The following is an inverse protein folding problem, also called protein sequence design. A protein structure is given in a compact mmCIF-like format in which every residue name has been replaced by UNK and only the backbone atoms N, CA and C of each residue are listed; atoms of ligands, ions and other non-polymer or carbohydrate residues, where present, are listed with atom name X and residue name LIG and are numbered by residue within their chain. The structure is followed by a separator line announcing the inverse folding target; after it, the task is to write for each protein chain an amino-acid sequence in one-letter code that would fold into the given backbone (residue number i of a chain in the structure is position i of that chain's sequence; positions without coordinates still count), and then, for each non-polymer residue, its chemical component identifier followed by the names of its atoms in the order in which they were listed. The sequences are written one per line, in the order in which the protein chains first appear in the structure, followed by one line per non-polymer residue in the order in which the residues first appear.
data_IF_947715443499
#
_entry.id   IF_947715443499
#
_cell.length_a   1.000
_cell.length_b   1.000
_cell.length_c   1.000
_cell.angle_alpha   90.00
_cell.angle_beta   90.00
_cell.angle_gamma   90.00
#
_symmetry.space_group_name_H-M   'P 1'
#
loop_
_entity.id
_entity.type
_entity.pdbx_description
1 polymer ?
#
# COMPACT_ATOMS: atom_id res chain seq x y z
N UNK A 1 1.91 -15.07 40.10
CA UNK A 1 2.91 -15.77 40.27
C UNK A 1 3.53 -15.87 41.42
N UNK A 2 3.46 -15.22 42.20
CA UNK A 2 4.28 -15.06 43.20
C UNK A 2 3.04 -15.74 44.37
N UNK A 3 1.79 -16.04 44.55
CA UNK A 3 0.93 -16.81 45.60
C UNK A 3 0.81 -18.25 45.41
N UNK A 4 1.47 -18.46 43.81
CA UNK A 4 1.39 -20.11 43.52
C UNK A 4 2.75 -20.74 43.80
N UNK A 5 3.85 -19.67 44.09
CA UNK A 5 4.74 -19.50 44.58
C UNK A 5 5.05 -20.02 45.96
N UNK A 6 4.46 -19.19 46.70
CA UNK A 6 4.49 -19.37 48.33
C UNK A 6 3.36 -20.88 48.81
N UNK A 7 1.98 -21.08 47.74
CA UNK A 7 1.74 -21.89 48.20
C UNK A 7 2.28 -23.71 48.02
N UNK A 8 3.34 -23.71 46.82
CA UNK A 8 3.91 -24.66 46.79
C UNK A 8 5.52 -24.70 47.92
N UNK A 9 5.82 -23.26 47.88
CA UNK A 9 6.80 -23.54 49.22
C UNK A 9 6.65 -24.25 50.59
N UNK A 10 5.26 -23.65 51.06
CA UNK A 10 4.26 -24.11 52.35
C UNK A 10 4.16 -25.63 52.08
N UNK A 11 3.56 -26.41 51.01
CA UNK A 11 3.30 -27.38 51.01
C UNK A 11 4.17 -28.43 50.98
N UNK A 12 5.59 -27.95 50.69
CA UNK A 12 6.96 -28.55 50.83
C UNK A 12 7.75 -28.26 52.04
N UNK A 13 7.14 -27.69 52.84
CA UNK A 13 7.58 -27.16 54.44
C UNK A 13 6.88 -28.39 55.54
N UNK A 14 5.68 -28.85 54.28
CA UNK A 14 4.92 -29.94 55.08
C UNK A 14 3.98 -29.67 55.94
N UNK A 15 2.86 -28.59 55.30
CA UNK A 15 1.84 -28.11 55.79
C UNK A 15 0.43 -28.87 54.53
N UNK A 16 -0.32 -28.92 55.45
CA UNK A 16 -1.61 -30.14 54.97
C UNK A 16 -2.28 -29.19 53.83
N UNK A 17 -2.21 -29.97 52.73
CA UNK A 17 -2.84 -29.60 51.26
C UNK A 17 -4.27 -28.85 51.59
N UNK A 18 -5.51 -29.23 52.47
CA UNK A 18 -6.54 -29.04 52.83
C UNK A 18 -6.64 -27.79 53.91
N UNK A 19 -5.40 -27.24 54.46
CA UNK A 19 -5.41 -25.65 55.25
C UNK A 19 -4.63 -25.04 54.34
N UNK A 20 -3.68 -25.24 53.71
CA UNK A 20 -3.66 -24.27 52.57
C UNK A 20 -4.70 -23.96 51.55
N UNK A 21 -5.47 -25.05 50.85
CA UNK A 21 -6.16 -24.63 50.22
C UNK A 21 -7.44 -23.38 50.80
N UNK A 22 -7.65 -23.68 52.03
CA UNK A 22 -8.45 -22.71 52.46
C UNK A 22 -7.86 -21.53 52.72
N UNK A 23 -6.53 -21.22 53.28
CA UNK A 23 -5.53 -20.13 53.76
C UNK A 23 -5.86 -19.14 52.42
N UNK A 24 -5.76 -20.01 51.17
CA UNK A 24 -5.66 -19.36 49.59
C UNK A 24 -6.90 -18.97 48.95
N UNK A 25 -7.82 -19.41 49.52
CA UNK A 25 -9.39 -19.70 49.26
C UNK A 25 -9.19 -19.82 47.72
N UNK A 26 -8.66 -21.81 47.36
CA UNK A 26 -8.68 -21.99 46.42
C UNK A 26 -9.58 -23.72 46.72
N UNK A 27 -9.86 -24.40 45.57
CA UNK A 27 -10.30 -25.57 46.01
C UNK A 27 -9.25 -26.07 45.77
N UNK A 28 -9.12 -27.85 46.38
CA UNK A 28 -8.51 -28.81 47.08
C UNK A 28 -8.11 -29.35 45.47
N UNK A 29 -8.91 -29.09 44.37
CA UNK A 29 -9.17 -30.06 42.86
C UNK A 29 -7.79 -28.41 42.46
N UNK A 30 -8.34 -27.32 42.56
CA UNK A 30 -7.08 -26.82 41.94
C UNK A 30 -5.68 -26.79 42.97
N UNK A 31 -5.88 -26.56 44.12
CA UNK A 31 -4.82 -27.23 44.65
C UNK A 31 -3.52 -28.37 44.18
N UNK A 32 -4.44 -29.00 44.09
CA UNK A 32 -3.80 -30.34 43.95
C UNK A 32 -2.93 -30.53 42.29
N UNK A 33 -3.96 -29.60 41.37
CA UNK A 33 -3.66 -29.40 40.08
C UNK A 33 -2.44 -28.60 40.04
N UNK A 34 -2.10 -27.39 40.51
CA UNK A 34 -0.96 -26.80 40.73
C UNK A 34 0.20 -27.85 41.43
N UNK A 35 0.14 -28.02 42.50
CA UNK A 35 1.21 -29.63 43.05
C UNK A 35 1.79 -29.73 41.87
N UNK A 36 0.37 -30.91 41.53
CA UNK A 36 0.71 -32.24 40.14
C UNK A 36 1.78 -31.51 39.04
N UNK A 37 1.26 -30.25 38.49
CA UNK A 37 1.88 -29.20 37.54
C UNK A 37 3.52 -28.78 38.49
N UNK A 38 3.89 -28.45 39.46
CA UNK A 38 5.08 -28.29 39.95
C UNK A 38 5.66 -29.35 40.28
N UNK A 39 5.40 -30.58 40.29
CA UNK A 39 6.06 -31.95 40.15
C UNK A 39 6.75 -32.08 39.15
N UNK A 40 5.50 -31.96 37.56
CA UNK A 40 5.84 -32.56 36.41
C UNK A 40 7.32 -31.69 35.44
N UNK A 41 6.81 -30.05 35.91
CA UNK A 41 7.15 -29.11 35.04
C UNK A 41 8.04 -28.25 35.96
N UNK A 42 8.36 -28.03 37.58
CA UNK A 42 9.02 -27.35 38.28
C UNK A 42 8.86 -25.59 38.21
N UNK A 43 9.49 -24.79 38.43
CA UNK A 43 8.72 -23.76 38.62
C UNK A 43 8.05 -23.00 37.33
N UNK A 44 8.11 -23.65 36.24
CA UNK A 44 7.80 -23.31 35.07
C UNK A 44 6.20 -24.20 34.67
N UNK A 45 5.90 -24.99 35.66
CA UNK A 45 4.70 -25.70 35.50
C UNK A 45 3.64 -24.43 36.74
N UNK A 46 4.38 -23.42 36.75
CA UNK A 46 3.19 -22.53 37.68
C UNK A 46 3.21 -20.87 37.11
N UNK A 47 3.69 -21.07 35.97
CA UNK A 47 3.06 -20.28 34.82
C UNK A 47 2.01 -20.55 34.16
N UNK A 48 1.15 -19.04 33.61
CA UNK A 48 0.18 -19.65 33.28
C UNK A 48 0.18 -20.04 31.80
N UNK A 49 -0.45 -21.06 31.48
CA UNK A 49 -0.89 -21.76 29.97
C UNK A 49 -1.45 -21.07 29.03
N UNK A 50 -0.90 -20.95 27.66
CA UNK A 50 -1.94 -20.09 26.78
C UNK A 50 -3.33 -21.02 26.73
N UNK A 51 -4.36 -20.44 27.28
CA UNK A 51 -5.92 -20.87 26.72
C UNK A 51 -6.31 -21.05 25.08
N UNK A 52 -5.42 -20.48 24.19
CA UNK A 52 -5.20 -20.81 22.78
C UNK A 52 -5.42 -21.89 22.12
N UNK A 53 -6.55 -22.57 21.72
CA UNK A 53 -6.52 -23.82 20.59
C UNK A 53 -5.67 -24.27 20.44
N UNK A 54 -5.17 -25.08 20.12
CA UNK A 54 -3.91 -26.08 19.37
C UNK A 54 -4.33 -26.24 17.64
N UNK A 55 -5.88 -26.37 17.45
CA UNK A 55 -6.57 -26.83 16.29
C UNK A 55 -7.46 -25.59 15.87
N UNK A 56 -7.30 -24.79 15.59
CA UNK A 56 -8.49 -23.55 14.62
C UNK A 56 -8.80 -24.25 13.32
N UNK A 57 -10.32 -24.71 13.41
CA UNK A 57 -10.45 -24.59 11.80
C UNK A 57 -10.60 -23.87 10.85
N UNK A 58 -9.84 -22.26 11.07
CA UNK A 58 -10.01 -21.47 9.96
C UNK A 58 -8.46 -21.06 9.91
N UNK A 59 -7.87 -21.91 10.57
CA UNK A 59 -6.33 -21.20 9.71
C UNK A 59 -6.47 -21.53 8.45
N UNK A 60 -5.34 -20.73 8.03
CA UNK A 60 -4.66 -20.71 6.96
C UNK A 60 -4.19 -21.96 5.98
N UNK A 61 -4.61 -22.22 5.22
CA UNK A 61 -3.44 -23.30 4.32
C UNK A 61 -2.12 -22.81 4.55
N UNK A 62 -0.84 -24.01 5.10
CA UNK A 62 0.43 -23.47 4.93
C UNK A 62 1.22 -22.88 3.64
N UNK A 63 0.37 -23.49 2.22
CA UNK A 63 0.46 -22.87 1.18
C UNK A 63 -0.02 -21.81 0.80
N UNK A 64 -0.92 -21.29 1.05
CA UNK A 64 -1.41 -19.99 0.78
C UNK A 64 -0.64 -18.93 1.98
N UNK A 65 0.00 -19.14 2.76
CA UNK A 65 0.23 -18.18 3.91
C UNK A 65 2.00 -18.31 3.23
N UNK A 66 2.42 -19.59 2.58
CA UNK A 66 3.97 -19.44 2.17
C UNK A 66 3.49 -18.34 0.99
N UNK A 67 2.65 -18.34 0.11
CA UNK A 67 2.35 -17.67 -1.12
C UNK A 67 2.40 -16.09 -0.65
N UNK A 68 1.74 -15.90 0.27
CA UNK A 68 1.68 -14.33 0.66
C UNK A 68 2.93 -14.34 1.19
N UNK A 69 3.68 -14.72 1.55
CA UNK A 69 5.31 -14.32 2.32
C UNK A 69 6.03 -14.36 1.07
N UNK A 70 5.80 -15.14 0.31
CA UNK A 70 6.82 -14.97 -1.01
C UNK A 70 6.58 -13.89 -1.88
N UNK A 71 5.15 -13.65 -1.70
CA UNK A 71 4.85 -11.98 -2.87
C UNK A 71 5.16 -10.66 -2.40
N UNK A 72 5.59 -10.73 -0.80
CA UNK A 72 5.96 -9.84 0.18
C UNK A 72 7.18 -9.59 -0.26
N UNK A 73 7.78 -10.75 -0.09
CA UNK A 73 9.40 -10.67 -0.23
C UNK A 73 9.56 -10.21 -1.56
N UNK A 74 9.14 -10.72 -3.04
CA UNK A 74 9.40 -10.34 -4.55
C UNK A 74 9.04 -8.52 -4.65
N UNK A 75 8.18 -8.28 -3.52
CA UNK A 75 7.40 -6.88 -3.70
C UNK A 75 7.37 -6.57 -2.33
N UNK A 76 8.27 -5.70 -1.35
CA UNK A 76 8.17 -5.03 -0.05
C UNK A 76 7.66 -4.69 0.10
N UNK A 77 7.16 -3.58 -1.32
CA UNK A 77 6.21 -2.00 -0.77
C UNK A 77 4.87 -2.84 -0.81
N UNK A 78 4.19 -4.01 -1.38
CA UNK A 78 2.83 -4.44 -1.13
C UNK A 78 2.62 -4.41 0.14
N UNK A 79 1.12 -4.17 0.13
CA UNK A 79 -0.02 -4.44 1.55
C UNK A 79 -0.62 -5.35 0.89
N UNK A 80 -1.36 -5.95 2.26
CA UNK A 80 -2.36 -7.29 2.03
C UNK A 80 -3.69 -7.18 0.76
N UNK A 81 -4.04 -5.83 0.39
CA UNK A 81 -5.26 -5.51 -0.55
C UNK A 81 -4.43 -6.05 -2.01
N UNK A 82 -3.11 -5.69 -2.09
CA UNK A 82 -1.92 -5.81 -3.68
C UNK A 82 -1.85 -7.36 -3.57
N UNK A 83 -1.34 -7.51 -2.64
CA UNK A 83 -1.00 -9.61 -2.31
C UNK A 83 -2.46 -10.13 -2.87
N UNK A 84 -3.29 -9.97 -2.36
CA UNK A 84 -4.79 -10.30 -2.25
C UNK A 84 -5.17 -10.89 -3.57
N UNK A 85 -4.92 -9.76 -4.12
CA UNK A 85 -5.49 -9.69 -5.67
C UNK A 85 -4.15 -9.84 -6.47
N UNK A 86 -3.17 -10.11 -6.15
CA UNK A 86 -2.43 -11.00 -7.33
C UNK A 86 -2.70 -12.69 -6.70
N UNK A 87 -3.04 -13.06 -5.26
CA UNK A 87 -3.46 -14.14 -5.59
C UNK A 87 -4.94 -14.41 -6.41
N UNK A 88 -5.84 -13.83 -5.91
CA UNK A 88 -6.97 -13.82 -7.05
C UNK A 88 -6.53 -14.56 -8.77
N UNK A 89 -5.49 -13.72 -8.89
CA UNK A 89 -4.86 -13.86 -10.51
C UNK A 89 -4.49 -14.75 -11.33
N UNK A 90 -3.87 -15.78 -9.52
CA UNK A 90 -3.10 -17.08 -10.37
C UNK A 90 -4.12 -17.92 -10.60
N UNK A 91 -5.48 -17.93 -10.03
CA UNK A 91 -6.50 -19.13 -10.14
C UNK A 91 -6.28 -20.24 -9.37
N UNK A 92 -5.97 -20.52 -8.21
CA UNK A 92 -4.78 -21.46 -7.79
C UNK A 92 -5.67 -22.60 -7.34
N UNK A 93 -7.51 -22.57 -7.60
CA UNK A 93 -8.20 -22.96 -7.23
C UNK A 93 -8.69 -23.61 -5.47
N UNK A 94 -8.18 -22.66 -4.93
CA UNK A 94 -8.57 -22.38 -3.17
C UNK A 94 -8.98 -21.32 -2.85
N UNK A 95 -10.29 -21.52 -1.88
CA UNK A 95 -10.93 -20.25 -1.20
C UNK A 95 -10.00 -19.18 -0.73
N UNK A 96 -10.17 -18.11 -1.88
CA UNK A 96 -8.95 -16.33 -1.55
C UNK A 96 -9.51 -15.97 0.25
N UNK A 97 -8.70 -16.09 0.54
CA UNK A 97 -8.41 -15.05 2.37
C UNK A 97 -8.86 -13.79 2.28
N UNK A 98 -9.55 -13.30 2.94
CA UNK A 98 -9.67 -12.12 3.22
C UNK A 98 -8.75 -11.20 3.27
N UNK A 99 -9.18 -9.91 2.98
CA UNK A 99 -7.61 -8.88 3.17
C UNK A 99 -7.32 -9.28 4.39
N UNK A 100 -7.89 -8.73 5.77
CA UNK A 100 -7.90 -8.89 7.43
C UNK A 100 -7.04 -10.18 7.66
N UNK A 101 -7.27 -11.53 6.63
CA UNK A 101 -6.10 -12.41 6.99
C UNK A 101 -4.88 -12.61 6.42
N UNK A 102 -4.73 -11.93 5.18
CA UNK A 102 -3.45 -11.78 4.50
C UNK A 102 -3.26 -10.29 5.33
N UNK A 103 -3.47 -9.25 6.05
CA UNK A 103 -3.02 -8.58 6.94
C UNK A 103 -2.26 -9.23 8.14
N UNK A 104 -3.15 -10.10 8.94
CA UNK A 104 -2.91 -11.13 9.79
C UNK A 104 -1.62 -11.65 9.62
N UNK A 105 -1.16 -12.44 8.40
CA UNK A 105 -0.04 -13.10 8.54
C UNK A 105 1.30 -12.04 8.54
N UNK A 106 0.99 -10.97 7.08
CA UNK A 106 2.42 -10.02 7.39
C UNK A 106 2.70 -10.07 8.70
N UNK A 107 1.20 -9.62 9.73
CA UNK A 107 1.74 -8.88 10.91
C UNK A 107 2.51 -9.60 12.00
N UNK A 108 2.24 -10.99 11.83
CA UNK A 108 2.54 -12.12 12.16
C UNK A 108 3.99 -12.06 12.24
N UNK A 109 4.08 -11.99 10.66
CA UNK A 109 5.49 -11.92 10.22
C UNK A 109 6.31 -10.86 10.59
N UNK A 110 6.04 -9.79 11.13
CA UNK A 110 6.41 -8.37 11.29
C UNK A 110 6.86 -7.56 10.09
N UNK A 111 6.04 -8.27 9.32
CA UNK A 111 6.38 -7.53 7.86
C UNK A 111 5.46 -5.96 7.32
N UNK A 112 4.65 -5.51 8.50
CA UNK A 112 3.86 -4.81 8.31
C UNK A 112 4.18 -3.56 8.82
N UNK A 113 4.64 -2.54 8.16
CA UNK A 113 4.96 -0.99 8.50
C UNK A 113 4.08 -0.44 8.78
N UNK A 114 4.07 -0.26 10.40
CA UNK A 114 3.19 0.79 11.05
C UNK A 114 3.33 2.32 10.99
N UNK A 115 2.90 3.04 10.12
CA UNK A 115 3.44 4.63 10.01
C UNK A 115 2.41 5.54 11.02
N UNK A 116 3.12 6.71 11.43
CA UNK A 116 2.28 7.33 11.81
C UNK A 116 0.81 7.86 11.21
N UNK A 117 -0.30 7.49 12.00
CA UNK A 117 -1.30 8.20 10.98
C UNK A 117 -1.16 9.81 10.81
N UNK A 118 -1.48 10.26 9.63
CA UNK A 118 -1.20 11.88 9.18
C UNK A 118 -2.75 12.07 9.61
N UNK A 119 -2.59 12.94 10.98
CA UNK A 119 -3.76 13.60 11.50
C UNK A 119 -4.66 14.73 10.75
N UNK A 120 -4.03 15.33 10.28
CA UNK A 120 -4.54 16.63 9.09
C UNK A 120 -5.87 16.58 7.93
N UNK A 121 -6.77 16.32 8.16
CA UNK A 121 -7.46 16.66 6.65
C UNK A 121 -7.48 18.18 6.30
N UNK A 122 -6.70 18.77 5.35
CA UNK A 122 -6.87 20.11 5.20
C UNK A 122 -7.73 20.15 4.02
N UNK A 123 -9.04 21.18 4.41
CA UNK A 123 -10.61 21.26 4.21
C UNK A 123 -10.32 21.52 2.13
N UNK A 124 -10.49 20.89 1.20
CA UNK A 124 -9.80 21.07 -0.19
C UNK A 124 -11.39 22.38 -0.49
N UNK A 125 -10.79 22.92 -1.96
CA UNK A 125 -12.07 23.21 -2.40
C UNK A 125 -12.74 22.33 -3.50
N UNK A 126 -13.81 22.56 -3.76
CA UNK A 126 -14.64 21.39 -4.83
C UNK A 126 -14.28 21.63 -5.47
N UNK A 127 -13.39 20.46 -6.44
CA UNK A 127 -12.94 19.64 -7.45
C UNK A 127 -13.96 19.34 -7.98
N UNK A 128 -14.06 18.44 -9.33
CA UNK A 128 -14.88 17.45 -9.98
C UNK A 128 -14.68 16.76 -9.36
N UNK A 129 -15.45 15.47 -9.13
CA UNK A 129 -15.34 14.06 -8.69
C UNK A 129 -16.22 13.47 -9.48
N UNK A 130 -14.98 12.18 -10.70
CA UNK A 130 -15.30 11.81 -11.59
C UNK A 130 -15.69 10.14 -11.38
N UNK A 131 -17.03 10.19 -11.83
CA UNK A 131 -17.66 8.67 -11.39
C UNK A 131 -17.38 7.83 -12.67
N UNK A 132 -16.62 8.35 -14.21
CA UNK A 132 -16.32 7.36 -15.20
C UNK A 132 -15.12 7.15 -15.51
N UNK A 133 -14.35 6.26 -16.12
CA UNK A 133 -13.34 6.72 -16.87
C UNK A 133 -13.81 7.81 -17.87
N UNK A 134 -12.62 8.26 -18.34
CA UNK A 134 -12.28 9.54 -19.28
C UNK A 134 -12.95 10.59 -18.75
N UNK A 135 -13.82 10.82 -17.62
CA UNK A 135 -14.24 12.14 -17.04
C UNK A 135 -13.11 13.12 -16.80
N UNK A 136 -11.71 12.50 -15.62
CA UNK A 136 -10.95 13.33 -15.46
C UNK A 136 -9.69 12.59 -15.52
N UNK A 137 -8.66 12.81 -16.51
CA UNK A 137 -7.34 12.97 -16.04
C UNK A 137 -6.66 13.09 -14.69
N UNK A 138 -5.26 12.68 -14.71
CA UNK A 138 -4.41 13.61 -13.55
C UNK A 138 -3.02 13.46 -14.10
N UNK A 139 -2.59 14.61 -14.53
CA UNK A 139 -1.26 14.73 -14.65
C UNK A 139 -0.14 16.13 -13.82
N UNK A 140 0.88 14.88 -13.91
CA UNK A 140 2.04 15.92 -12.95
C UNK A 140 3.51 15.12 -13.15
N UNK A 141 4.29 15.78 -13.05
CA UNK A 141 6.01 15.34 -12.68
C UNK A 141 6.06 15.23 -11.49
N UNK A 142 6.94 13.60 -11.46
CA UNK A 142 6.95 13.24 -10.15
C UNK A 142 7.79 13.79 -9.42
N UNK A 143 8.42 14.89 -9.74
CA UNK A 143 10.08 15.53 -9.77
C UNK A 143 11.25 14.63 -9.66
N UNK A 144 12.58 15.12 -9.84
CA UNK A 144 13.51 15.01 -10.84
C UNK A 144 14.30 14.16 -9.76
N UNK A 145 14.92 12.86 -10.52
CA UNK A 145 16.01 11.77 -9.92
C UNK A 145 16.84 11.69 -10.33
N UNK A 146 18.24 11.37 -10.12
CA UNK A 146 19.45 11.58 -11.27
C UNK A 146 19.95 9.46 -11.64
N UNK A 147 19.94 9.50 -12.25
CA UNK A 147 20.43 8.46 -12.98
C UNK A 147 22.08 7.96 -12.56
N UNK A 148 22.35 6.74 -12.81
CA UNK A 148 23.53 6.11 -13.10
C UNK A 148 24.57 6.64 -13.86
N UNK A 149 24.53 7.47 -15.08
CA UNK A 149 25.30 7.98 -15.89
C UNK A 149 25.09 9.70 -15.39
N UNK A 150 24.92 10.46 -14.17
CA UNK A 150 24.62 11.49 -13.71
C UNK A 150 23.63 12.60 -14.65
N UNK A 151 22.92 11.52 -15.43
CA UNK A 151 21.83 12.80 -16.28
C UNK A 151 20.36 12.87 -15.10
N UNK A 152 19.79 13.96 -15.13
CA UNK A 152 18.61 14.18 -14.42
C UNK A 152 17.28 13.64 -14.99
N UNK A 153 16.26 12.93 -14.33
CA UNK A 153 15.22 12.13 -15.26
C UNK A 153 14.34 12.98 -14.53
N UNK A 154 13.03 12.75 -15.49
CA UNK A 154 11.50 14.10 -14.95
C UNK A 154 10.90 13.00 -15.29
N UNK A 155 10.27 12.59 -14.78
CA UNK A 155 9.14 11.36 -14.76
C UNK A 155 8.09 11.87 -15.28
N UNK A 156 7.46 11.99 -16.40
CA UNK A 156 5.61 12.60 -16.74
C UNK A 156 5.13 11.22 -16.70
N UNK A 157 4.17 11.48 -15.81
CA UNK A 157 2.76 10.64 -15.78
C UNK A 157 1.79 10.90 -15.75
N UNK A 158 0.64 10.47 -16.44
CA UNK A 158 -1.06 10.38 -16.66
C UNK A 158 -1.75 9.62 -16.36
N UNK A 159 -2.94 9.65 -15.22
CA UNK A 159 -3.50 8.73 -14.70
C UNK A 159 -4.97 9.06 -14.88
N UNK A 160 -5.77 8.12 -14.97
CA UNK A 160 -7.29 8.22 -14.94
C UNK A 160 -7.64 8.54 -13.64
N UNK A 161 -8.47 9.72 -13.12
CA UNK A 161 -8.64 9.55 -11.88
C UNK A 161 -9.81 8.44 -11.04
N UNK A 162 -10.51 8.22 -12.30
CA UNK A 162 -11.65 7.14 -11.89
C UNK A 162 -11.59 6.00 -11.29
N UNK A 163 -11.06 5.13 -12.64
CA UNK A 163 -10.28 4.16 -12.19
C UNK A 163 -8.88 3.72 -12.16
N UNK A 164 -8.11 4.88 -11.66
CA UNK A 164 -7.07 4.88 -11.59
C UNK A 164 -5.82 4.34 -12.55
N UNK A 165 -6.46 3.77 -13.45
CA UNK A 165 -5.71 3.53 -14.64
C UNK A 165 -4.08 4.01 -14.75
N UNK A 166 -3.22 3.55 -15.05
CA UNK A 166 -1.12 4.75 -15.55
C UNK A 166 -1.69 4.42 -16.50
N UNK A 167 -2.08 5.38 -17.50
CA UNK A 167 -1.81 5.46 -19.27
C UNK A 167 -0.53 5.71 -19.35
N UNK A 168 0.22 6.58 -18.77
CA UNK A 168 2.10 7.16 -19.06
C UNK A 168 2.51 7.09 -18.20
N UNK A 169 3.98 6.97 -17.64
CA UNK A 169 4.99 7.23 -17.12
C UNK A 169 6.47 6.88 -17.97
N UNK A 170 6.64 8.52 -19.06
CA UNK A 170 7.82 8.53 -19.40
C UNK A 170 8.66 9.33 -18.40
N UNK A 171 10.12 8.54 -19.02
CA UNK A 171 11.48 8.82 -18.78
C UNK A 171 11.58 9.64 -19.78
N UNK A 172 11.16 11.18 -19.20
CA UNK A 172 11.92 12.79 -19.78
C UNK A 172 13.17 13.56 -19.20
N UNK A 173 14.51 13.87 -20.37
CA UNK A 173 15.27 14.35 -20.14
C UNK A 173 14.72 15.68 -19.23
N UNK A 174 13.92 16.59 -19.86
CA UNK A 174 13.65 17.90 -19.34
C UNK A 174 11.94 18.01 -18.79
N UNK A 175 11.39 18.98 -18.21
CA UNK A 175 10.17 19.40 -17.96
C UNK A 175 9.70 20.67 -19.21
N UNK A 176 10.44 20.51 -20.35
CA UNK A 176 10.25 20.88 -21.78
C UNK A 176 8.91 20.90 -21.77
N UNK A 177 7.56 22.40 -22.50
CA UNK A 177 6.51 21.61 -22.89
C UNK A 177 6.50 20.63 -23.88
N UNK A 178 7.81 21.15 -25.43
CA UNK A 178 7.21 20.01 -26.68
C UNK A 178 7.58 18.50 -26.34
N UNK A 179 7.93 18.20 -25.63
CA UNK A 179 8.01 16.70 -24.90
C UNK A 179 6.62 16.30 -24.45
N UNK A 180 6.73 16.97 -23.38
CA UNK A 180 4.55 17.11 -23.06
C UNK A 180 3.57 16.83 -24.45
N UNK A 181 4.10 17.61 -25.02
CA UNK A 181 2.93 17.39 -26.26
C UNK A 181 3.14 16.19 -26.98
N UNK A 182 3.81 15.74 -27.29
CA UNK A 182 4.65 14.44 -27.86
C UNK A 182 4.15 13.32 -26.79
N UNK A 183 4.33 13.40 -25.81
CA UNK A 183 3.48 12.50 -24.62
C UNK A 183 2.01 12.36 -24.85
N UNK A 184 0.92 13.52 -24.57
CA UNK A 184 -0.10 13.69 -24.96
C UNK A 184 -0.46 13.02 -25.88
N UNK A 185 -0.48 13.62 -26.97
CA UNK A 185 -0.97 13.42 -28.58
C UNK A 185 -0.61 11.96 -28.54
N UNK A 186 0.13 10.87 -27.92
CA UNK A 186 0.23 9.59 -28.07
C UNK A 186 -0.74 9.27 -27.47
N UNK A 187 -0.68 9.75 -25.92
CA UNK A 187 -1.49 9.05 -25.15
C UNK A 187 -3.18 8.96 -25.58
N UNK A 188 -3.76 10.59 -25.97
CA UNK A 188 -5.44 10.64 -26.77
C UNK A 188 -5.67 9.57 -27.80
N UNK A 189 -4.30 9.75 -28.51
CA UNK A 189 -4.30 8.76 -29.72
C UNK A 189 -4.66 7.27 -29.18
N UNK A 190 -3.75 6.44 -28.11
CA UNK A 190 -4.01 5.43 -27.51
C UNK A 190 -5.45 5.16 -26.61
N UNK A 191 -5.83 6.13 -26.06
CA UNK A 191 -7.25 5.85 -25.10
C UNK A 191 -8.19 6.58 -25.80
N UNK A 192 -8.19 7.82 -26.10
CA UNK A 192 -9.03 8.99 -26.84
C UNK A 192 -8.96 10.15 -25.70
N UNK A 193 -10.20 10.98 -25.86
CA UNK A 193 -9.75 12.36 -25.22
C UNK A 193 -10.43 12.26 -23.69
N UNK A 194 -10.07 12.71 -22.16
CA UNK A 194 -11.05 12.65 -21.58
C UNK A 194 -11.85 14.22 -21.64
N UNK A 195 -12.58 14.17 -20.27
CA UNK A 195 -13.50 15.81 -20.58
C UNK A 195 -12.65 16.77 -19.59
N UNK A 196 -11.72 16.48 -18.76
CA UNK A 196 -10.77 17.13 -18.47
C UNK A 196 -9.51 16.98 -17.80
N UNK A 197 -8.51 17.62 -17.70
CA UNK A 197 -7.34 17.41 -17.17
C UNK A 197 -7.09 18.46 -16.01
N UNK A 198 -6.54 17.70 -14.76
CA UNK A 198 -6.51 17.80 -13.43
C UNK A 198 -4.78 18.01 -13.47
N UNK A 199 -4.14 19.06 -12.77
CA UNK A 199 -2.89 19.39 -13.10
C UNK A 199 -2.11 20.15 -11.79
N UNK A 200 -0.63 20.14 -11.60
CA UNK A 200 -0.40 21.47 -10.96
C UNK A 200 -0.23 22.74 -11.18
N UNK A 201 0.41 23.83 -10.97
CA UNK A 201 0.65 25.08 -11.32
C UNK A 201 1.44 25.42 -11.68
N UNK A 202 2.48 24.06 -12.37
CA UNK A 202 4.13 24.48 -13.12
C UNK A 202 3.97 24.43 -13.95
N UNK A 203 5.27 24.58 -14.59
CA UNK A 203 5.17 24.51 -16.12
C UNK A 203 5.73 22.60 -16.43
N UNK A 204 4.84 22.04 -17.64
CA UNK A 204 4.85 23.04 -18.50
C UNK A 204 3.09 23.39 -18.94
N UNK A 205 2.47 22.78 -17.47
CA UNK A 205 0.79 22.79 -17.24
C UNK A 205 0.19 24.42 -17.38
N UNK A 206 0.93 24.88 -16.62
CA UNK A 206 0.68 26.03 -16.65
C UNK A 206 1.70 27.62 -16.69
N UNK A 207 1.62 28.76 -17.25
CA UNK A 207 2.56 29.96 -17.52
C UNK A 207 2.27 31.00 -16.14
N UNK A 208 2.99 31.23 -15.59
CA UNK A 208 2.94 32.60 -14.85
C UNK A 208 2.85 33.93 -16.04
N UNK A 209 3.65 33.93 -16.60
CA UNK A 209 3.33 35.24 -17.35
C UNK A 209 2.32 35.70 -18.59
N UNK A 210 1.40 34.33 -18.76
CA UNK A 210 0.35 34.48 -19.75
C UNK A 210 -0.91 34.78 -19.07
N UNK A 211 -1.90 35.47 -19.98
CA UNK A 211 -3.49 35.06 -19.46
C UNK A 211 -4.06 34.53 -18.78
N UNK A 212 -4.78 34.91 -17.85
CA UNK A 212 -4.96 33.18 -16.95
C UNK A 212 -4.01 32.31 -16.96
N UNK A 213 -2.53 32.39 -16.69
CA UNK A 213 -1.67 31.30 -16.68
C UNK A 213 -2.03 30.03 -17.48
N UNK A 214 -2.47 30.36 -18.55
CA UNK A 214 -2.70 29.70 -19.76
C UNK A 214 -0.88 29.01 -20.60
N UNK A 215 -0.61 27.98 -20.67
CA UNK A 215 0.43 27.85 -21.42
C UNK A 215 0.07 27.10 -22.53
N UNK A 216 1.01 27.18 -24.03
CA UNK A 216 0.87 26.82 -24.79
C UNK A 216 0.02 25.01 -25.14
N UNK A 217 0.07 23.90 -23.90
CA UNK A 217 0.19 23.02 -23.47
C UNK A 217 -1.57 22.99 -23.53
N UNK A 218 -1.87 24.05 -22.25
CA UNK A 218 -3.16 23.67 -21.99
C UNK A 218 -4.50 24.64 -23.40
N UNK A 219 -3.76 25.60 -23.66
CA UNK A 219 -4.25 26.10 -24.55
C UNK A 219 -4.47 25.31 -25.88
N UNK A 220 -3.58 24.35 -26.06
CA UNK A 220 -4.12 23.21 -26.81
C UNK A 220 -5.07 22.75 -26.38
N UNK A 221 -4.98 21.92 -25.25
CA UNK A 221 -6.40 21.03 -24.82
C UNK A 221 -7.47 21.82 -24.58
N UNK A 222 -7.34 22.80 -24.61
CA UNK A 222 -9.18 23.66 -24.98
C UNK A 222 -9.49 23.92 -26.09
N UNK A 223 -8.58 23.72 -27.04
CA UNK A 223 -9.19 23.60 -28.74
C UNK A 223 -9.75 22.09 -28.78
N UNK A 224 -8.81 21.11 -28.33
CA UNK A 224 -9.73 19.95 -28.43
C UNK A 224 -10.56 19.77 -27.64
N UNK A 225 -11.56 20.77 -26.94
CA UNK A 225 -12.85 20.43 -26.06
C UNK A 225 -12.52 19.95 -24.39
N UNK A 226 -10.99 19.85 -24.29
CA UNK A 226 -10.98 18.69 -22.50
C UNK A 226 -11.01 20.30 -21.74
N UNK A 227 -11.21 20.41 -20.18
CA UNK A 227 -11.33 21.09 -19.80
C UNK A 227 -10.08 21.03 -18.87
N UNK A 228 -9.81 22.32 -18.41
CA UNK A 228 -8.72 22.27 -17.25
C UNK A 228 -8.83 22.39 -15.54
N UNK A 229 -8.27 21.80 -15.25
CA UNK A 229 -8.59 21.60 -13.52
C UNK A 229 -7.21 21.97 -12.94
N UNK A 230 -7.05 23.13 -11.86
CA UNK A 230 -5.61 22.91 -11.50
C UNK A 230 -5.72 22.79 -10.23
N UNK A 231 -5.04 22.39 -9.33
CA UNK A 231 -5.21 22.00 -8.29
C UNK A 231 -4.80 23.61 -7.29
N UNK A 232 -5.24 23.95 -6.19
CA UNK A 232 -4.69 24.83 -5.46
C UNK A 232 -3.23 25.41 -5.16
N UNK A 233 -2.82 26.65 -5.23
CA UNK A 233 -1.14 26.49 -4.71
C UNK A 233 -0.89 26.00 -3.28
N UNK A 234 0.12 25.45 -2.91
CA UNK A 234 0.06 24.51 -1.48
C UNK A 234 -0.76 23.63 -1.34
N UNK A 235 -1.64 22.78 -1.95
CA UNK A 235 -2.76 22.22 -1.55
C UNK A 235 -2.48 20.76 -2.29
N UNK A 236 -1.52 19.86 -2.17
CA UNK A 236 -1.45 18.74 -2.75
C UNK A 236 -2.19 17.92 -2.73
N UNK A 237 -2.72 18.01 -1.23
CA UNK A 237 -3.63 16.88 -1.61
C UNK A 237 -4.93 16.63 -1.85
N UNK A 238 -5.48 18.05 -3.06
CA UNK A 238 -6.49 17.75 -4.02
C UNK A 238 -6.05 16.54 -5.25
N UNK A 239 -5.02 16.27 -5.06
CA UNK A 239 -4.24 15.57 -6.20
C UNK A 239 -3.70 14.18 -5.61
N UNK A 240 -4.40 13.34 -4.74
CA UNK A 240 -3.49 12.84 -3.24
C UNK A 240 -4.11 11.52 -3.54
N UNK A 241 -4.72 11.21 -4.99
CA UNK A 241 -4.61 9.84 -5.93
C UNK A 241 -3.52 9.72 -6.67
N UNK A 242 -3.32 10.40 -7.36
CA UNK A 242 -1.94 10.88 -8.18
C UNK A 242 -0.78 10.98 -7.54
N UNK A 243 -0.76 11.63 -6.43
CA UNK A 243 0.54 11.49 -5.40
C UNK A 243 0.59 10.40 -4.99
N UNK A 244 -0.11 9.29 -4.13
CA UNK A 244 0.02 7.88 -3.90
C UNK A 244 0.28 7.30 -4.51
N UNK A 245 0.25 7.14 -5.81
CA UNK A 245 0.84 6.45 -7.16
C UNK A 245 1.96 6.76 -7.29
N UNK A 246 2.62 8.19 -7.41
CA UNK A 246 3.81 8.84 -7.11
C UNK A 246 4.77 7.66 -6.33
N UNK A 247 4.01 7.94 -5.25
CA UNK A 247 4.77 7.45 -3.65
C UNK A 247 5.31 5.82 -4.33
N UNK A 248 4.26 5.14 -4.98
CA UNK A 248 4.77 4.03 -4.82
C UNK A 248 5.86 3.67 -5.89
N UNK A 249 5.48 4.48 -7.55
CA UNK A 249 6.76 4.94 -8.61
C UNK A 249 8.14 5.05 -7.59
N UNK A 250 8.12 5.94 -6.91
CA UNK A 250 9.44 5.97 -6.36
C UNK A 250 9.62 4.92 -5.23
N UNK A 251 9.37 4.38 -4.97
CA UNK A 251 9.51 3.33 -4.51
C UNK A 251 10.12 1.55 -5.05
N UNK A 252 9.25 1.85 -6.25
CA UNK A 252 9.20 0.52 -6.63
C UNK A 252 10.33 0.62 -8.55
N UNK A 253 10.28 2.01 -8.87
CA UNK A 253 10.74 2.01 -10.06
C UNK A 253 12.00 3.01 -10.05
N UNK A 254 12.27 3.73 -9.32
CA UNK A 254 13.25 5.08 -9.49
C UNK A 254 14.34 4.87 -8.31
N UNK A 255 14.45 3.62 -7.12
CA UNK A 255 15.19 3.38 -6.14
C UNK A 255 15.30 1.92 -6.29
N UNK A 256 16.67 1.13 -6.70
CA UNK A 256 17.79 2.42 -7.45
C UNK A 256 17.32 2.40 -8.53
N UNK A 257 18.06 3.73 -9.41
CA UNK A 257 17.86 4.12 -10.24
C UNK A 257 18.42 3.72 -11.89
N UNK A 258 17.97 3.78 -12.43
CA UNK A 258 18.90 2.68 -13.89
C UNK A 258 19.89 3.37 -14.26
N UNK A 259 21.00 2.20 -15.03
CA UNK A 259 21.76 3.16 -15.68
C UNK A 259 21.78 4.70 -16.09
N UNK A 260 20.46 4.18 -17.19
CA UNK A 260 20.09 5.44 -18.32
C UNK A 260 19.06 5.63 -18.58
N UNK A 261 18.72 6.62 -19.64
CA UNK A 261 16.84 6.78 -19.97
C UNK A 261 16.16 5.53 -20.43
N UNK A 262 16.95 4.05 -21.19
CA UNK A 262 16.14 3.45 -21.88
C UNK A 262 16.06 2.44 -20.59
N UNK A 263 16.71 2.05 -19.66
CA UNK A 263 16.87 1.16 -18.96
C UNK A 263 16.22 1.45 -17.70
N UNK A 264 15.44 3.32 -17.70
CA UNK A 264 15.14 3.51 -16.62
C UNK A 264 13.31 3.28 -17.53
N UNK A 265 13.26 4.08 -18.50
CA UNK A 265 12.24 3.62 -19.47
C UNK A 265 11.47 2.31 -18.97
N UNK A 266 12.20 0.66 -19.36
CA UNK A 266 11.80 -0.17 -19.45
C UNK A 266 11.34 -0.67 -18.11
N UNK A 267 11.97 -0.01 -16.84
CA UNK A 267 11.52 0.00 -15.17
C UNK A 267 10.34 0.65 -15.08
N UNK A 268 9.98 1.89 -15.90
CA UNK A 268 8.58 2.41 -16.12
C UNK A 268 7.79 1.33 -16.24
N UNK A 269 7.41 0.81 -18.07
CA UNK A 269 6.81 0.01 -18.31
C UNK A 269 6.72 -1.12 -17.65
N UNK A 270 7.60 -2.14 -17.00
CA UNK A 270 7.20 -3.17 -16.16
C UNK A 270 6.36 -2.41 -15.26
N UNK A 271 6.75 -1.53 -14.66
CA UNK A 271 6.12 -1.00 -13.38
C UNK A 271 4.74 -0.59 -13.70
N UNK A 272 4.30 0.36 -14.59
CA UNK A 272 2.79 0.50 -15.64
C UNK A 272 2.06 -0.54 -15.58
N UNK A 273 3.08 -1.92 -16.00
CA UNK A 273 2.09 -3.59 -16.30
C UNK A 273 1.80 -3.73 -15.22
N UNK A 274 2.59 -4.09 -14.16
CA UNK A 274 1.91 -4.18 -12.58
C UNK A 274 0.99 -3.40 -12.28
N UNK A 275 1.46 -2.15 -12.01
CA UNK A 275 0.52 -1.13 -11.22
C UNK A 275 -0.87 -0.99 -11.68
N UNK A 276 -1.39 -1.26 -13.10
CA UNK A 276 -2.25 -1.25 -13.87
C UNK A 276 -3.11 -2.68 -13.66
N UNK A 277 -2.03 -4.23 -13.79
CA UNK A 277 -2.87 -5.29 -12.89
C UNK A 277 -3.09 -4.94 -11.73
N UNK A 278 -2.51 -4.00 -11.22
CA UNK A 278 -2.87 -5.06 -9.32
C UNK A 278 -3.90 -3.86 -8.55
N UNK A 279 -3.62 -2.31 -8.93
CA UNK A 279 -4.26 -1.39 -8.64
C UNK A 279 -5.82 -1.29 -9.35
N UNK A 280 -6.12 -1.64 -10.57
CA UNK A 280 -7.14 -1.77 -11.35
C UNK A 280 -8.44 -2.53 -10.54
N UNK A 281 -9.76 -2.06 -10.92
CA UNK A 281 -11.21 -2.53 -10.62
C UNK A 281 -11.37 -3.18 -11.78
N UNK A 282 -11.15 -4.17 -12.57
CA UNK A 282 -11.76 -4.40 -13.43
C UNK A 282 -13.38 -4.39 -13.98
N UNK A 283 -13.69 -3.41 -14.37
CA UNK A 283 -15.28 -3.41 -14.46
C UNK A 283 -15.51 -3.19 -15.77
N UNK A 284 -14.19 -2.74 -17.11
CA UNK A 284 -14.40 -2.20 -18.42
C UNK A 284 -13.14 -2.72 -19.72
N UNK A 285 -12.37 -3.19 -19.48
CA UNK A 285 -11.33 -3.24 -20.70
C UNK A 285 -10.69 -4.46 -20.75
N UNK A 286 -11.61 -5.51 -20.61
CA UNK A 286 -11.29 -6.89 -21.40
C UNK A 286 -12.08 -7.08 -22.05
N UNK A 287 -12.53 -6.70 -23.46
CA UNK A 287 -13.13 -7.15 -24.30
C UNK A 287 -12.63 -6.62 -25.73
#
# INVERSE_FOLDING_TARGET
MDERLRFIARLLEGEKMAVMCREFEISRKTGYKIFTRYKRFGLEGLKDRSRRSYHQANRLPFQVETLILRHKQEHPSWGAPKIREKLRRLDLGISLPAISTVHAVLDRHGLVTRGRKARCRAQGTVLSEPTHPNDLWCADYKGEFMLADRRYCYPLTITDCASRYLFCCEALETTKEIYAFTVFERVFKDFGLPLAIRTDNGVPFASRSNFFGLSKLSVWWLRLGIGIERIKPGNPQQNGRHERMHLTLKKEATRPAAKNFLQQQSKFDDFMQQYNCVSYYPTYLCA
#
